data_IF_475969008176
#
_entry.id   IF_475969008176
#
_cell.length_a   1.000
_cell.length_b   1.000
_cell.length_c   1.000
_cell.angle_alpha   90.00
_cell.angle_beta   90.00
_cell.angle_gamma   90.00
#
_symmetry.space_group_name_H-M   'P 1'
#
loop_
_entity.id
_entity.type
_entity.pdbx_description
1 polymer ?
#
# COMPACT_ATOMS: atom_id res chain seq x y z
N UNK A 1 4.46 -28.59 -4.03
CA UNK A 1 4.11 -27.21 -3.24
C UNK A 1 5.04 -26.66 -2.63
N UNK A 2 5.77 -27.50 -1.59
CA UNK A 2 6.92 -26.95 -1.04
C UNK A 2 8.21 -26.30 -1.74
N UNK A 3 8.21 -26.58 -2.68
CA UNK A 3 8.99 -26.01 -4.23
C UNK A 3 9.07 -24.93 -4.86
N UNK A 4 7.39 -25.09 -4.80
CA UNK A 4 6.64 -23.57 -5.76
C UNK A 4 7.20 -22.31 -4.53
N UNK A 5 6.64 -23.16 -3.00
CA UNK A 5 6.38 -22.25 -1.89
C UNK A 5 7.98 -21.61 -1.88
N UNK A 6 9.24 -22.73 -1.96
CA UNK A 6 10.49 -22.23 -1.66
C UNK A 6 10.84 -20.80 -2.33
N UNK A 7 10.45 -21.15 -3.92
CA UNK A 7 10.96 -20.47 -5.51
C UNK A 7 10.63 -19.27 -4.79
N UNK A 8 9.00 -18.68 -4.94
CA UNK A 8 8.35 -17.61 -4.44
C UNK A 8 9.11 -16.86 -3.53
N UNK A 9 9.29 -17.30 -2.54
CA UNK A 9 10.05 -16.95 -1.20
C UNK A 9 11.40 -16.14 -1.97
N UNK A 10 12.61 -16.79 -2.02
CA UNK A 10 13.66 -16.83 -2.76
C UNK A 10 13.18 -15.93 -3.98
N UNK A 11 12.54 -15.49 -4.55
CA UNK A 11 11.87 -14.42 -5.95
C UNK A 11 11.59 -13.05 -4.71
N UNK A 12 11.23 -13.30 -3.92
CA UNK A 12 10.65 -12.21 -2.90
C UNK A 12 11.27 -11.94 -2.65
N UNK A 13 12.59 -12.25 -1.44
CA UNK A 13 13.51 -11.83 -1.24
C UNK A 13 14.44 -11.22 -2.47
N UNK A 14 14.99 -11.81 -3.36
CA UNK A 14 15.88 -10.89 -4.85
C UNK A 14 14.63 -9.78 -5.01
N UNK A 15 13.59 -9.69 -4.71
CA UNK A 15 12.75 -8.65 -5.46
C UNK A 15 13.07 -7.20 -4.29
N UNK A 16 13.25 -7.89 -2.72
CA UNK A 16 13.43 -6.61 -1.89
C UNK A 16 14.85 -6.02 -2.02
N UNK A 17 15.83 -6.99 -2.04
CA UNK A 17 16.94 -7.20 -2.29
C UNK A 17 17.37 -6.22 -3.46
N UNK A 18 16.63 -6.21 -4.53
CA UNK A 18 16.86 -5.30 -5.71
C UNK A 18 16.14 -3.81 -5.26
N UNK A 19 14.87 -4.08 -5.23
CA UNK A 19 14.35 -2.72 -4.34
C UNK A 19 14.92 -1.88 -3.61
N UNK A 20 15.92 -2.69 -2.06
CA UNK A 20 16.50 -1.77 -1.53
C UNK A 20 17.97 -1.14 -2.26
N UNK A 21 18.26 -1.82 -2.77
CA UNK A 21 19.53 -1.56 -3.67
C UNK A 21 19.37 -0.63 -4.56
N UNK A 22 18.08 -0.35 -5.62
CA UNK A 22 17.46 0.94 -6.75
C UNK A 22 17.16 1.67 -5.46
N UNK A 23 16.64 1.83 -4.30
CA UNK A 23 16.42 2.58 -3.41
C UNK A 23 17.58 3.44 -2.75
N UNK A 24 18.06 2.63 -2.38
CA UNK A 24 19.66 3.20 -1.98
C UNK A 24 20.56 3.94 -2.55
N UNK A 25 20.41 3.12 -4.43
CA UNK A 25 21.20 4.31 -5.28
C UNK A 25 20.48 5.33 -5.97
N UNK A 26 19.04 5.61 -5.42
CA UNK A 26 18.07 7.03 -5.55
C UNK A 26 18.61 7.94 -4.50
N UNK A 27 18.88 7.17 -3.54
CA UNK A 27 19.36 8.14 -2.55
C UNK A 27 20.96 8.65 -1.83
N UNK A 28 21.49 7.70 -2.44
CA UNK A 28 22.49 8.04 -2.02
C UNK A 28 23.80 8.19 -3.55
N UNK A 29 23.35 7.35 -4.18
CA UNK A 29 24.25 6.97 -5.56
C UNK A 29 24.10 8.24 -6.91
N UNK A 30 22.87 8.40 -7.01
CA UNK A 30 22.11 9.50 -7.68
C UNK A 30 22.67 10.88 -7.20
N UNK A 31 22.52 11.46 -6.03
CA UNK A 31 23.09 12.63 -5.69
C UNK A 31 24.66 13.13 -5.77
N UNK A 32 24.96 11.99 -6.05
CA UNK A 32 26.92 11.72 -5.61
C UNK A 32 27.14 12.24 -7.51
N UNK A 33 26.47 11.27 -8.42
CA UNK A 33 26.69 11.68 -9.75
C UNK A 33 26.24 12.81 -10.31
N UNK A 34 25.48 13.54 -9.55
CA UNK A 34 24.79 14.46 -9.81
C UNK A 34 25.88 15.87 -9.41
N UNK A 35 26.88 15.54 -8.97
CA UNK A 35 27.95 16.53 -8.40
C UNK A 35 27.78 16.77 -7.07
N UNK A 36 27.22 16.36 -6.19
CA UNK A 36 26.79 16.73 -4.56
C UNK A 36 28.22 16.20 -4.14
N UNK A 37 28.83 17.00 -2.91
CA UNK A 37 29.47 16.65 -2.47
C UNK A 37 29.15 15.63 -0.91
N UNK A 38 29.92 14.88 -0.63
CA UNK A 38 29.78 14.12 0.90
C UNK A 38 28.46 15.49 1.78
N UNK A 39 29.54 16.35 1.39
CA UNK A 39 29.06 17.56 2.83
C UNK A 39 27.91 18.27 2.81
N UNK A 40 27.35 18.24 1.46
CA UNK A 40 25.94 18.64 0.76
C UNK A 40 24.90 17.19 1.21
N UNK A 41 25.50 16.33 0.72
CA UNK A 41 24.56 15.80 1.32
C UNK A 41 24.39 14.54 2.57
N UNK A 42 24.84 15.60 3.41
CA UNK A 42 25.09 15.59 5.22
C UNK A 42 24.01 16.09 5.31
N UNK A 43 24.19 17.42 4.47
CA UNK A 43 23.53 18.77 4.91
C UNK A 43 21.52 18.76 4.89
N UNK A 44 21.42 17.75 3.89
CA UNK A 44 20.15 17.23 3.62
C UNK A 44 19.67 16.01 4.30
N UNK A 45 20.32 15.72 5.57
CA UNK A 45 19.82 14.65 6.47
C UNK A 45 19.70 15.51 7.86
N UNK A 46 20.31 16.76 8.24
CA UNK A 46 20.14 17.80 9.42
C UNK A 46 18.94 18.80 9.01
N UNK A 47 18.74 19.41 7.92
CA UNK A 47 17.90 20.13 8.00
C UNK A 47 17.94 21.52 7.71
N UNK A 48 17.78 22.69 8.18
CA UNK A 48 18.02 24.00 8.06
C UNK A 48 19.22 24.10 8.74
N UNK A 49 20.23 24.86 8.57
CA UNK A 49 21.10 26.04 8.93
C UNK A 49 22.42 24.57 10.13
N UNK A 50 22.48 22.98 9.55
CA UNK A 50 23.52 22.69 10.57
C UNK A 50 24.92 23.71 10.91
N UNK A 51 25.37 22.94 11.95
CA UNK A 51 26.57 23.42 12.62
C UNK A 51 27.99 22.57 11.59
N UNK A 52 28.89 22.93 11.47
CA UNK A 52 30.36 22.16 10.91
C UNK A 52 30.41 20.93 11.66
N UNK A 53 30.24 20.76 13.03
CA UNK A 53 30.01 19.45 13.73
C UNK A 53 28.92 18.12 13.57
N UNK A 54 27.80 18.88 13.01
CA UNK A 54 26.31 18.07 12.90
C UNK A 54 26.95 17.24 11.60
N UNK A 55 27.34 18.35 10.49
CA UNK A 55 27.89 17.64 9.00
C UNK A 55 28.81 16.74 9.48
N UNK A 56 29.77 17.02 10.01
CA UNK A 56 31.09 15.88 10.36
C UNK A 56 30.46 14.57 10.92
N UNK A 57 29.83 14.58 12.36
CA UNK A 57 29.18 13.84 12.48
C UNK A 57 27.99 12.50 11.81
N UNK A 58 26.98 13.54 11.16
CA UNK A 58 26.56 12.27 9.56
C UNK A 58 26.92 12.09 8.85
N UNK A 59 27.90 12.95 8.66
CA UNK A 59 29.06 12.48 7.54
C UNK A 59 29.89 11.04 7.90
N UNK A 60 29.99 11.01 9.28
CA UNK A 60 30.78 9.54 9.92
C UNK A 60 29.78 8.48 9.75
N UNK A 61 28.89 9.32 10.48
CA UNK A 61 27.39 7.93 10.99
C UNK A 61 26.83 7.10 10.05
N UNK A 62 26.86 7.85 8.77
CA UNK A 62 26.10 7.23 7.57
C UNK A 62 27.56 6.96 6.16
N UNK A 63 29.11 6.69 6.79
CA UNK A 63 29.84 6.69 6.14
C UNK A 63 30.15 7.04 4.78
N UNK A 64 29.73 8.21 4.68
CA UNK A 64 29.57 9.33 3.35
C UNK A 64 30.85 9.13 3.01
N UNK A 65 32.13 8.99 3.77
CA UNK A 65 32.98 8.89 2.34
C UNK A 65 33.54 7.61 3.00
N UNK A 66 33.18 6.54 2.56
CA UNK A 66 33.25 5.32 2.56
C UNK A 66 32.61 4.66 0.75
N UNK A 67 33.59 3.63 0.48
CA UNK A 67 33.31 3.02 -0.81
C UNK A 67 31.48 2.81 -0.94
N UNK A 68 30.82 2.92 -2.08
CA UNK A 68 29.31 2.73 -2.00
C UNK A 68 29.04 1.64 -1.51
N UNK A 69 29.77 0.68 -1.76
CA UNK A 69 29.45 -0.99 -1.75
C UNK A 69 29.42 -1.11 -0.42
N UNK A 70 30.35 -0.63 0.64
CA UNK A 70 30.49 -0.16 2.16
C UNK A 70 29.28 0.03 2.54
N UNK A 71 28.81 1.63 1.99
CA UNK A 71 27.39 2.07 2.71
C UNK A 71 26.10 1.23 2.73
N UNK A 72 26.31 0.60 1.30
CA UNK A 72 25.30 -0.14 1.01
C UNK A 72 25.21 -1.42 2.16
N UNK A 73 26.31 -1.99 2.26
CA UNK A 73 26.34 -2.91 3.33
C UNK A 73 26.10 -2.64 4.57
N UNK A 74 26.11 -1.29 5.33
CA UNK A 74 25.79 -1.32 6.65
C UNK A 74 24.80 -0.93 6.38
N UNK A 75 23.96 -0.06 5.34
CA UNK A 75 22.47 -0.07 5.48
C UNK A 75 21.65 -1.04 5.81
N UNK A 76 22.23 -2.13 4.83
CA UNK A 76 21.24 -3.52 5.28
C UNK A 76 21.55 -4.27 6.70
N UNK A 77 22.60 -4.15 6.82
CA UNK A 77 23.07 -4.57 8.18
C UNK A 77 22.51 -3.99 9.22
N UNK A 78 22.31 -2.48 8.98
CA UNK A 78 21.36 -1.80 9.93
C UNK A 78 19.60 -2.12 10.24
N UNK A 79 19.52 -2.32 8.79
CA UNK A 79 17.76 -2.91 8.22
C UNK A 79 17.48 -4.16 9.91
N UNK A 80 18.94 -5.00 9.46
CA UNK A 80 18.67 -6.46 10.56
C UNK A 80 19.37 -6.79 11.80
N UNK A 81 20.21 -5.72 12.00
CA UNK A 81 21.14 -6.08 12.98
C UNK A 81 20.98 -4.77 13.68
N UNK A 82 20.61 -3.23 13.71
CA UNK A 82 20.20 -2.18 14.28
C UNK A 82 21.82 -1.67 14.12
N UNK A 83 21.48 -0.02 14.11
CA UNK A 83 22.73 0.32 13.87
C UNK A 83 22.72 1.56 15.33
N UNK A 84 23.95 2.28 15.05
CA UNK A 84 24.41 3.20 16.81
C UNK A 84 24.75 4.46 15.62
N UNK A 85 24.07 5.64 16.47
CA UNK A 85 24.31 6.80 15.65
C UNK A 85 25.02 7.57 16.50
N UNK A 86 26.58 8.09 16.25
CA UNK A 86 27.07 9.79 17.43
C UNK A 86 26.60 10.38 17.13
N UNK A 87 26.55 11.10 17.74
CA UNK A 87 25.50 12.36 18.00
C UNK A 87 26.56 13.29 18.50
N UNK A 88 27.91 13.30 18.91
CA UNK A 88 28.77 13.64 19.97
C UNK A 88 28.57 13.67 21.24
N UNK A 89 27.94 14.42 21.94
CA UNK A 89 27.79 14.01 23.46
C UNK A 89 26.92 12.90 23.77
N UNK A 90 26.23 12.58 22.87
CA UNK A 90 25.17 11.80 23.21
C UNK A 90 25.32 10.67 21.91
N UNK A 91 25.32 9.26 22.54
CA UNK A 91 25.30 7.73 21.35
C UNK A 91 23.68 7.59 21.06
N UNK A 92 23.24 7.69 20.20
CA UNK A 92 21.58 6.78 20.22
C UNK A 92 21.71 5.45 19.61
N UNK A 93 20.93 4.83 20.03
CA UNK A 93 20.90 3.02 19.40
C UNK A 93 20.30 2.91 19.15
N UNK A 94 19.84 2.82 17.66
CA UNK A 94 18.66 2.31 16.52
C UNK A 94 18.68 0.83 16.65
N UNK A 95 16.94 0.09 17.15
CA UNK A 95 17.12 -1.12 17.49
C UNK A 95 16.34 -1.79 16.07
N UNK A 96 17.09 -2.86 16.04
CA UNK A 96 16.55 -3.57 14.37
C UNK A 96 15.04 -3.85 14.48
N UNK A 97 14.10 -3.59 13.41
CA UNK A 97 14.80 -3.28 12.36
C UNK A 97 15.14 -1.65 12.07
N UNK A 98 16.17 -1.14 11.95
CA UNK A 98 16.50 0.04 11.97
C UNK A 98 16.36 0.50 10.17
N UNK A 99 15.67 1.40 9.39
CA UNK A 99 15.13 2.24 8.87
C UNK A 99 15.76 3.26 8.65
N UNK A 100 16.90 3.58 9.70
CA UNK A 100 17.38 4.97 9.59
C UNK A 100 16.78 5.42 10.79
N UNK A 101 17.83 7.25 11.15
CA UNK A 101 17.35 8.04 12.13
C UNK A 101 17.52 9.11 11.51
N UNK A 102 15.91 9.60 11.79
CA UNK A 102 15.96 11.40 11.51
C UNK A 102 16.65 11.87 12.27
N UNK A 103 17.88 12.93 11.68
CA UNK A 103 18.54 13.69 12.28
C UNK A 103 18.13 15.46 12.88
N UNK A 104 16.60 15.36 11.79
CA UNK A 104 15.91 16.28 12.07
C UNK A 104 15.20 16.02 13.59
N UNK A 105 14.78 15.52 13.07
CA UNK A 105 13.49 14.95 14.58
C UNK A 105 14.36 14.42 15.83
N UNK A 106 15.20 14.30 15.93
CA UNK A 106 16.05 13.20 16.71
C UNK A 106 15.75 11.98 17.05
N UNK A 107 14.57 11.56 16.44
CA UNK A 107 13.72 10.25 16.50
C UNK A 107 14.49 8.45 15.49
N UNK A 108 14.07 7.80 15.70
CA UNK A 108 14.21 6.16 15.13
C UNK A 108 13.15 6.23 14.00
N UNK A 109 13.03 6.20 12.74
CA UNK A 109 12.26 5.85 11.89
C UNK A 109 11.07 4.66 12.10
N UNK A 110 11.83 3.73 12.71
CA UNK A 110 10.99 2.58 12.96
C UNK A 110 9.98 2.72 13.67
N UNK A 111 9.74 3.02 14.85
CA UNK A 111 8.90 3.59 15.78
C UNK A 111 7.46 4.39 15.53
N UNK A 112 8.31 5.14 14.94
CA UNK A 112 7.38 6.18 13.88
C UNK A 112 6.76 5.70 12.60
N UNK A 113 7.09 4.62 12.18
CA UNK A 113 6.49 3.71 11.12
C UNK A 113 5.28 2.60 11.85
N UNK A 114 5.44 2.47 13.29
CA UNK A 114 4.67 1.08 13.27
C UNK A 114 3.91 1.77 14.29
N UNK A 115 3.71 3.50 14.61
CA UNK A 115 3.21 3.91 15.37
C UNK A 115 1.47 4.40 14.34
N UNK A 116 2.05 4.76 13.12
CA UNK A 116 0.93 4.91 12.30
C UNK A 116 0.50 3.87 11.51
N UNK A 117 1.33 2.94 11.21
CA UNK A 117 0.63 1.87 10.49
C UNK A 117 -0.82 1.41 10.82
N UNK A 118 -1.07 0.89 12.01
CA UNK A 118 -2.22 0.80 12.34
C UNK A 118 -3.22 1.42 11.55
N UNK A 119 -3.32 2.90 11.70
CA UNK A 119 -4.05 3.72 10.72
C UNK A 119 -4.11 3.29 9.16
N UNK A 120 -2.88 3.12 8.67
CA UNK A 120 -2.89 3.02 6.86
C UNK A 120 -3.45 1.58 6.92
N UNK A 121 -3.28 0.44 7.72
CA UNK A 121 -3.77 -0.86 7.80
C UNK A 121 -5.43 -0.67 8.07
N UNK A 122 -6.00 -0.12 8.69
CA UNK A 122 -7.49 0.21 9.12
C UNK A 122 -8.27 0.85 7.97
N UNK A 123 -7.33 1.87 7.32
CA UNK A 123 -7.77 2.61 6.35
C UNK A 123 -7.69 1.88 4.87
N UNK A 124 -6.86 0.99 4.52
CA UNK A 124 -6.81 0.03 3.62
C UNK A 124 -8.16 -1.22 3.26
N UNK A 125 -7.47 -2.16 4.72
CA UNK A 125 -8.51 -2.99 5.20
C UNK A 125 -10.01 -2.84 5.04
N UNK A 126 -10.78 -1.76 5.93
CA UNK A 126 -12.12 -0.90 5.36
C UNK A 126 -12.27 -1.15 3.93
N UNK A 127 -11.62 -0.19 3.82
CA UNK A 127 -11.77 0.37 2.37
C UNK A 127 -11.51 -0.70 1.19
N UNK A 128 -10.94 -1.74 1.63
CA UNK A 128 -10.93 -3.01 0.70
C UNK A 128 -12.19 -4.39 0.66
N UNK A 129 -12.82 -3.80 2.08
CA UNK A 129 -13.58 -4.76 2.11
C UNK A 129 -15.07 -4.06 1.30
N UNK A 130 -15.10 -2.66 1.57
CA UNK A 130 -16.40 -2.25 1.07
C UNK A 130 -16.08 -2.47 -0.69
N UNK A 131 -14.93 -2.07 -1.12
CA UNK A 131 -14.91 -1.85 -2.30
C UNK A 131 -14.82 -3.18 -3.19
N UNK A 132 -14.26 -4.13 -2.37
CA UNK A 132 -14.32 -5.89 -3.27
C UNK A 132 -15.89 -6.16 -3.03
N UNK A 133 -16.85 -6.12 -2.33
CA UNK A 133 -18.33 -6.58 -2.09
C UNK A 133 -19.31 -5.90 -3.06
N UNK A 134 -18.41 -4.35 -3.14
CA UNK A 134 -19.43 -3.67 -4.05
C UNK A 134 -19.56 -3.45 -5.21
N UNK A 135 -17.89 -3.74 -5.95
CA UNK A 135 -17.49 -3.86 -7.19
C UNK A 135 -18.05 -4.96 -7.75
N UNK A 136 -17.80 -6.67 -6.72
CA UNK A 136 -17.87 -7.62 -7.46
C UNK A 136 -18.97 -8.28 -7.65
N UNK A 137 -19.86 -7.34 -6.97
CA UNK A 137 -21.68 -7.30 -6.48
C UNK A 137 -22.40 -6.92 -7.74
N UNK A 138 -21.73 -5.33 -8.07
CA UNK A 138 -22.33 -4.76 -8.96
C UNK A 138 -21.75 -5.18 -10.43
N UNK A 139 -20.94 -5.67 -10.44
CA UNK A 139 -20.25 -6.51 -11.76
C UNK A 139 -20.73 -7.78 -12.11
N UNK A 140 -21.17 -8.33 -11.10
CA UNK A 140 -22.22 -9.39 -11.17
C UNK A 140 -23.58 -9.35 -11.67
N UNK A 141 -24.21 -8.18 -10.71
CA UNK A 141 -25.58 -7.52 -11.54
C UNK A 141 -25.51 -7.57 -13.00
N UNK A 142 -24.47 -6.64 -13.38
CA UNK A 142 -24.42 -6.09 -14.60
C UNK A 142 -24.17 -6.74 -15.90
N UNK A 143 -23.07 -8.30 -15.43
CA UNK A 143 -23.38 -8.94 -16.07
C UNK A 143 -24.12 -10.21 -16.84
N UNK A 144 -25.28 -10.14 -15.53
CA UNK A 144 -26.61 -11.08 -15.73
C UNK A 144 -27.72 -10.87 -16.84
N UNK A 145 -27.68 -9.63 -16.65
CA UNK A 145 -28.64 -8.58 -17.43
C UNK A 145 -28.14 -7.53 -18.30
N UNK A 146 -27.12 -7.99 -19.55
CA UNK A 146 -26.44 -7.18 -19.97
C UNK A 146 -27.38 -6.15 -20.76
N UNK A 147 -27.03 -4.42 -21.00
CA UNK A 147 -27.97 -3.95 -21.61
C UNK A 147 -29.31 -2.94 -20.75
N UNK A 148 -28.82 -3.65 -19.96
CA UNK A 148 -30.70 -3.36 -18.96
C UNK A 148 -30.23 -1.85 -18.57
N UNK A 149 -31.15 -1.14 -18.10
CA UNK A 149 -31.60 0.29 -17.13
C UNK A 149 -30.12 0.32 -16.14
N UNK A 150 -30.05 -1.27 -15.27
CA UNK A 150 -29.16 -1.06 -14.11
C UNK A 150 -28.02 -1.42 -14.70
N UNK A 151 -27.72 -1.94 -15.40
CA UNK A 151 -26.49 -2.60 -16.24
C UNK A 151 -25.88 -0.97 -16.91
N UNK A 152 -26.41 0.01 -17.42
CA UNK A 152 -26.10 0.76 -18.05
C UNK A 152 -25.69 2.05 -16.95
N UNK A 153 -27.09 2.74 -15.69
CA UNK A 153 -26.77 2.95 -14.66
C UNK A 153 -25.49 3.28 -13.32
N UNK A 154 -24.91 1.71 -13.33
CA UNK A 154 -23.57 1.66 -12.55
C UNK A 154 -22.75 1.96 -13.58
N UNK A 155 -22.90 1.09 -14.46
CA UNK A 155 -21.44 1.19 -15.17
C UNK A 155 -21.27 2.97 -15.57
N UNK A 156 -22.37 3.96 -15.79
CA UNK A 156 -22.32 5.08 -15.69
C UNK A 156 -22.02 5.79 -14.31
N UNK A 157 -22.40 5.25 -13.34
CA UNK A 157 -22.02 5.77 -11.66
C UNK A 157 -20.46 5.17 -11.61
N UNK A 158 -19.76 4.43 -12.12
CA UNK A 158 -18.57 3.58 -12.27
C UNK A 158 -17.93 4.87 -12.71
N UNK A 159 -18.21 4.87 -14.48
CA UNK A 159 -17.58 5.77 -15.10
C UNK A 159 -17.35 7.30 -14.38
N UNK A 160 -18.28 7.53 -13.50
CA UNK A 160 -18.55 9.16 -12.97
C UNK A 160 -17.43 9.01 -11.92
N UNK A 161 -17.42 7.63 -11.40
CA UNK A 161 -16.41 7.69 -9.82
C UNK A 161 -15.16 7.61 -10.10
N UNK A 162 -14.45 7.19 -11.68
CA UNK A 162 -13.39 7.04 -11.79
C UNK A 162 -12.88 8.69 -12.10
N UNK A 163 -14.06 9.41 -12.81
CA UNK A 163 -13.63 10.55 -13.25
C UNK A 163 -13.45 11.61 -12.69
N UNK A 164 -13.37 11.18 -11.12
CA UNK A 164 -13.50 12.05 -10.03
C UNK A 164 -12.42 11.98 -9.17
N UNK A 165 -11.44 12.79 -8.87
CA UNK A 165 -10.52 13.41 -7.86
C UNK A 165 -10.86 12.48 -6.53
N UNK A 166 -9.82 11.58 -6.32
CA UNK A 166 -10.38 11.00 -4.77
C UNK A 166 -9.96 12.54 -3.62
N UNK A 167 -9.68 13.60 -3.70
CA UNK A 167 -9.56 14.19 -2.78
C UNK A 167 -10.43 15.35 -3.01
N UNK A 168 -11.26 15.40 -4.47
CA UNK A 168 -12.71 16.08 -4.42
C UNK A 168 -13.94 15.73 -3.58
N UNK A 169 -13.43 14.15 -3.94
CA UNK A 169 -15.05 13.04 -3.31
C UNK A 169 -14.69 13.06 -1.94
N UNK A 170 -13.15 13.33 -1.56
CA UNK A 170 -12.90 13.32 -0.50
C UNK A 170 -13.25 14.20 0.98
N UNK A 171 -13.13 15.64 0.41
CA UNK A 171 -13.23 16.69 0.82
C UNK A 171 -15.09 16.78 0.85
N UNK A 172 -15.29 16.75 -0.42
CA UNK A 172 -17.03 16.63 -0.37
C UNK A 172 -17.90 15.89 0.49
N UNK A 173 -17.00 14.81 0.54
CA UNK A 173 -17.56 13.88 1.84
C UNK A 173 -17.80 14.50 3.12
N UNK A 174 -15.94 14.70 3.45
CA UNK A 174 -16.59 15.48 4.96
C UNK A 174 -17.21 16.88 5.15
N UNK A 175 -17.45 17.68 4.23
CA UNK A 175 -18.07 18.97 3.95
C UNK A 175 -19.56 18.74 4.18
N UNK A 176 -19.62 17.85 3.43
CA UNK A 176 -21.33 17.10 3.83
C UNK A 176 -21.53 16.48 5.11
N UNK A 177 -21.07 15.09 5.28
CA UNK A 177 -21.27 14.18 6.32
C UNK A 177 -20.53 14.67 7.36
N UNK A 178 -19.33 14.97 7.78
CA UNK A 178 -18.63 15.45 9.18
C UNK A 178 -19.02 16.80 9.32
N UNK A 179 -19.04 17.99 8.28
CA UNK A 179 -19.26 18.99 9.19
C UNK A 179 -20.69 19.76 8.86
N UNK A 180 -22.00 19.77 7.81
CA UNK A 180 -23.17 19.91 7.45
C UNK A 180 -24.06 19.16 8.24
N UNK A 181 -23.76 18.02 7.99
CA UNK A 181 -24.44 16.58 8.56
C UNK A 181 -23.92 16.09 9.73
N UNK A 182 -23.80 16.49 10.92
CA UNK A 182 -22.39 15.93 11.62
C UNK A 182 -22.84 14.60 12.15
N UNK A 183 -22.93 13.53 11.35
CA UNK A 183 -22.80 11.70 11.43
C UNK A 183 -22.00 10.99 11.46
N UNK A 184 -20.39 11.54 11.06
CA UNK A 184 -19.36 11.01 11.23
C UNK A 184 -18.40 12.01 12.47
N UNK A 185 -17.65 10.88 12.73
CA UNK A 185 -16.44 11.78 14.22
C UNK A 185 -15.45 12.42 12.76
N UNK A 186 -14.73 13.35 13.70
CA UNK A 186 -13.69 14.27 12.78
C UNK A 186 -12.55 13.46 13.25
N UNK A 187 -12.03 12.87 14.89
CA UNK A 187 -11.08 12.50 15.21
C UNK A 187 -11.12 11.07 15.70
N UNK A 188 -9.69 10.79 14.65
CA UNK A 188 -9.50 9.08 14.91
C UNK A 188 -9.25 8.60 16.13
N UNK A 189 -9.67 7.47 16.90
CA UNK A 189 -9.81 6.67 17.67
C UNK A 189 -9.62 5.63 17.12
N UNK A 190 -8.29 4.62 17.97
CA UNK A 190 -7.95 3.30 17.90
C UNK A 190 -9.35 2.42 17.85
N UNK A 191 -8.66 1.25 17.47
CA UNK A 191 -9.75 -0.14 17.26
C UNK A 191 -10.00 -0.35 18.66
N UNK A 192 -8.99 -0.52 19.26
CA UNK A 192 -8.54 -0.94 20.77
C UNK A 192 -9.56 -0.27 21.70
N UNK A 193 -9.33 1.12 21.36
CA UNK A 193 -10.26 1.74 22.47
C UNK A 193 -11.66 2.09 21.79
N UNK A 194 -12.18 2.33 21.09
CA UNK A 194 -13.25 1.75 20.64
C UNK A 194 -13.97 1.87 19.53
N UNK A 195 -14.18 0.55 19.12
CA UNK A 195 -14.82 0.20 17.62
C UNK A 195 -15.51 0.71 17.10
N UNK A 196 -16.59 1.41 17.66
CA UNK A 196 -17.69 1.79 16.88
C UNK A 196 -17.34 3.25 16.25
N UNK A 197 -16.55 3.94 17.32
CA UNK A 197 -16.11 5.16 16.82
C UNK A 197 -15.04 5.28 15.91
N UNK A 198 -14.13 4.01 15.73
CA UNK A 198 -13.13 3.81 14.93
C UNK A 198 -13.89 3.74 13.99
N UNK A 199 -14.49 3.02 13.05
CA UNK A 199 -15.19 3.00 12.49
C UNK A 199 -16.21 3.96 11.49
N UNK A 200 -16.95 4.33 12.94
CA UNK A 200 -17.84 5.86 12.22
C UNK A 200 -16.79 7.01 11.73
N UNK A 201 -15.67 6.78 12.53
CA UNK A 201 -14.38 8.45 11.83
C UNK A 201 -13.82 7.87 10.67
N UNK A 202 -13.36 6.42 10.71
CA UNK A 202 -13.01 5.90 8.83
C UNK A 202 -14.10 5.68 7.62
N UNK A 203 -15.09 5.87 8.32
CA UNK A 203 -16.30 5.44 6.95
C UNK A 203 -16.54 6.40 6.09
N UNK A 204 -16.15 7.41 6.27
CA UNK A 204 -16.02 8.59 4.94
C UNK A 204 -14.88 8.41 4.24
N UNK A 205 -13.76 7.87 4.68
CA UNK A 205 -12.38 7.85 4.25
C UNK A 205 -12.95 6.18 3.12
N UNK A 206 -13.43 5.08 3.51
CA UNK A 206 -13.03 4.08 3.49
C UNK A 206 -14.26 4.07 2.19
N UNK A 207 -15.35 4.79 2.03
CA UNK A 207 -16.33 5.37 1.20
C UNK A 207 -15.68 5.53 -0.16
N UNK A 208 -14.69 6.91 0.37
CA UNK A 208 -14.09 8.12 -0.53
C UNK A 208 -13.01 7.06 -1.63
N UNK A 209 -12.14 6.05 -0.54
CA UNK A 209 -11.67 4.75 -1.66
C UNK A 209 -12.21 3.70 -2.37
N UNK A 210 -13.23 3.49 -1.76
CA UNK A 210 -14.28 2.61 -1.96
C UNK A 210 -14.76 2.25 -3.71
N UNK A 211 -15.17 4.18 -3.57
CA UNK A 211 -15.92 4.75 -5.00
C UNK A 211 -15.06 4.28 -6.15
N UNK A 212 -13.43 4.96 -5.64
CA UNK A 212 -12.65 4.82 -7.14
C UNK A 212 -12.57 3.54 -7.47
N UNK A 213 -11.76 2.45 -6.42
CA UNK A 213 -11.52 1.24 -6.29
C UNK A 213 -13.14 -0.17 -6.68
N UNK A 214 -13.99 0.46 -6.53
CA UNK A 214 -15.02 -0.42 -6.89
C UNK A 214 -15.57 0.01 -8.14
N UNK A 215 -15.58 0.58 -8.52
CA UNK A 215 -16.09 1.17 -9.77
C UNK A 215 -14.81 0.23 -11.10
N UNK A 216 -13.43 0.26 -10.58
CA UNK A 216 -12.55 -0.73 -11.58
C UNK A 216 -13.21 -2.17 -11.16
N UNK A 217 -13.28 -2.27 -10.11
CA UNK A 217 -13.73 -3.78 -9.84
C UNK A 217 -14.98 -3.98 -10.07
N UNK A 218 -16.06 -3.14 -10.39
CA UNK A 218 -17.60 -3.47 -11.28
C UNK A 218 -17.27 -3.60 -12.73
N UNK A 219 -16.11 -2.88 -13.09
CA UNK A 219 -15.91 -3.58 -14.56
C UNK A 219 -15.40 -4.53 -14.91
N UNK A 220 -14.29 -4.82 -14.18
CA UNK A 220 -13.85 -6.22 -14.35
C UNK A 220 -14.45 -7.35 -13.92
N UNK A 221 -14.83 -7.44 -13.31
CA UNK A 221 -15.69 -8.42 -13.17
C UNK A 221 -17.09 -8.76 -13.66
N UNK A 222 -17.28 -7.28 -14.04
CA UNK A 222 -18.41 -7.95 -15.31
C UNK A 222 -17.57 -8.33 -16.41
N UNK A 223 -16.81 -8.10 -17.13
CA UNK A 223 -15.94 -8.31 -18.16
C UNK A 223 -15.70 -9.93 -18.03
N UNK A 224 -15.01 -10.35 -16.88
CA UNK A 224 -14.32 -12.14 -16.47
C UNK A 224 -15.42 -12.30 -16.79
N UNK A 225 -16.95 -11.88 -16.19
CA UNK A 225 -18.49 -12.74 -16.09
C UNK A 225 -19.11 -12.91 -17.30
N UNK A 226 -18.79 -11.70 -17.93
CA UNK A 226 -19.68 -12.32 -19.73
C UNK A 226 -18.26 -12.95 -20.10
N UNK A 227 -17.35 -13.58 -20.25
CA UNK A 227 -16.36 -13.89 -20.93
C UNK A 227 -17.10 -15.28 -20.28
N UNK A 228 -16.54 -15.59 -19.12
CA UNK A 228 -17.14 -17.37 -18.58
C UNK A 228 -18.25 -17.41 -18.37
N UNK A 229 -19.27 -16.89 -18.56
CA UNK A 229 -20.74 -17.43 -18.46
C UNK A 229 -20.82 -17.76 -20.44
N UNK A 230 -19.99 -17.84 -21.43
CA UNK A 230 -19.96 -18.34 -23.13
C UNK A 230 -19.08 -19.77 -22.43
N UNK A 231 -18.21 -19.58 -21.63
CA UNK A 231 -17.46 -20.85 -21.67
C UNK A 231 -17.99 -21.74 -21.99
N UNK A 232 -17.59 -23.28 -22.30
CA UNK A 232 -18.60 -24.50 -22.80
C UNK A 232 -18.48 -25.86 -21.31
N UNK A 233 -17.81 -25.71 -20.23
CA UNK A 233 -18.09 -25.88 -19.39
C UNK A 233 -18.96 -25.31 -18.62
N UNK A 234 -19.29 -23.88 -18.88
CA UNK A 234 -20.89 -23.64 -18.25
C UNK A 234 -22.08 -23.95 -19.10
N UNK A 235 -22.29 -23.90 -20.43
CA UNK A 235 -22.88 -24.90 -21.24
C UNK A 235 -23.16 -26.15 -20.66
N UNK A 236 -22.15 -26.66 -20.24
CA UNK A 236 -22.05 -28.21 -19.77
C UNK A 236 -22.75 -28.14 -18.38
N UNK A 237 -22.34 -27.38 -17.28
CA UNK A 237 -23.42 -27.32 -16.40
C UNK A 237 -24.64 -27.03 -16.08
N UNK A 238 -25.46 -26.20 -17.50
CA UNK A 238 -26.66 -26.45 -17.39
C UNK A 238 -27.71 -27.53 -18.14
N UNK A 239 -26.67 -28.12 -19.39
CA UNK A 239 -27.02 -29.09 -19.71
C UNK A 239 -27.69 -30.48 -19.10
N UNK A 240 -26.28 -30.64 -17.84
CA UNK A 240 -26.74 -30.94 -16.57
C UNK A 240 -28.07 -30.52 -15.64
N UNK A 241 -28.53 -29.86 -15.74
CA UNK A 241 -29.77 -29.26 -15.21
C UNK A 241 -29.45 -28.57 -13.60
N UNK A 242 -28.26 -28.05 -13.42
CA UNK A 242 -27.28 -27.65 -12.56
C UNK A 242 -28.39 -25.97 -12.43
N UNK A 243 -29.46 -25.77 -11.70
CA UNK A 243 -29.57 -24.51 -11.26
C UNK A 243 -29.01 -23.34 -11.55
N UNK A 244 -29.31 -22.20 -12.15
CA UNK A 244 -29.06 -21.23 -12.71
C UNK A 244 -28.33 -20.10 -11.38
N UNK A 245 -28.64 -20.37 -10.16
CA UNK A 245 -27.65 -19.43 -9.00
C UNK A 245 -26.42 -20.70 -8.77
N UNK A 246 -26.46 -21.82 -8.67
CA UNK A 246 -25.26 -22.36 -8.98
C UNK A 246 -24.46 -22.29 -9.64
N UNK A 247 -24.79 -22.29 -11.18
CA UNK A 247 -24.32 -22.08 -12.22
C UNK A 247 -23.46 -20.64 -12.19
N UNK A 248 -23.68 -19.79 -11.94
CA UNK A 248 -23.28 -18.37 -12.21
C UNK A 248 -22.29 -17.87 -10.67
N UNK A 249 -23.25 -18.79 -9.75
CA UNK A 249 -21.82 -18.39 -8.05
C UNK A 249 -20.99 -19.57 -8.06
N UNK A 250 -21.43 -20.66 -8.12
CA UNK A 250 -20.31 -21.56 -8.00
C UNK A 250 -18.91 -21.97 -9.12
N UNK A 251 -19.87 -21.70 -10.51
CA UNK A 251 -19.18 -22.00 -11.66
C UNK A 251 -18.57 -20.73 -12.60
N UNK A 252 -19.33 -20.20 -12.37
CA UNK A 252 -19.10 -18.34 -13.57
C UNK A 252 -18.30 -17.69 -12.41
N UNK A 253 -18.79 -16.92 -11.12
CA UNK A 253 -18.04 -16.54 -10.11
C UNK A 253 -16.71 -16.94 -10.09
N UNK A 254 -16.76 -18.48 -9.62
CA UNK A 254 -15.29 -18.81 -9.34
C UNK A 254 -14.66 -18.12 -10.56
N UNK A 255 -14.66 -18.80 -11.16
CA UNK A 255 -13.47 -18.56 -12.57
C UNK A 255 -13.01 -17.07 -13.00
N UNK A 256 -14.45 -16.22 -13.19
CA UNK A 256 -13.78 -14.69 -12.92
C UNK A 256 -13.49 -14.22 -11.61
N UNK A 257 -13.21 -14.90 -10.76
CA UNK A 257 -12.52 -13.85 -9.58
C UNK A 257 -10.96 -14.18 -9.90
N UNK A 258 -10.42 -15.14 -10.22
CA UNK A 258 -9.08 -15.41 -10.62
C UNK A 258 -8.25 -13.81 -10.91
N UNK A 259 -8.66 -13.52 -12.27
CA UNK A 259 -7.85 -11.87 -12.30
C UNK A 259 -8.18 -11.20 -11.32
N UNK A 260 -9.35 -10.98 -10.47
CA UNK A 260 -9.69 -9.85 -9.66
C UNK A 260 -8.58 -10.05 -8.50
N UNK A 261 -8.21 -11.32 -7.72
CA UNK A 261 -7.55 -11.90 -6.69
C UNK A 261 -6.08 -11.18 -6.75
N UNK A 262 -5.76 -11.03 -7.80
CA UNK A 262 -4.50 -10.74 -8.69
C UNK A 262 -4.22 -9.04 -7.89
N UNK A 263 -5.14 -8.42 -8.81
CA UNK A 263 -5.69 -7.20 -9.02
C UNK A 263 -5.78 -6.54 -7.34
N UNK A 264 -6.89 -7.30 -6.62
CA UNK A 264 -6.61 -6.80 -5.04
C UNK A 264 -5.56 -6.91 -4.57
N UNK A 265 -4.62 -7.79 -4.80
CA UNK A 265 -3.40 -8.13 -3.62
C UNK A 265 -2.73 -7.30 -3.92
N UNK A 266 -2.17 -6.57 -5.48
CA UNK A 266 -1.40 -5.35 -5.76
C UNK A 266 -1.92 -4.21 -5.31
N UNK A 267 -3.82 -4.14 -5.34
CA UNK A 267 -3.99 -2.58 -4.82
C UNK A 267 -4.00 -2.49 -3.61
N UNK A 268 -4.24 -3.83 -2.44
CA UNK A 268 -3.98 -3.89 -0.82
C UNK A 268 -2.14 -3.28 -0.68
N UNK A 269 -1.65 -4.16 -0.93
CA UNK A 269 -0.42 -3.78 -1.15
C UNK A 269 0.13 -2.36 -1.48
N UNK A 270 -0.06 -2.12 -2.60
CA UNK A 270 -0.16 -0.38 -2.49
C UNK A 270 -0.35 0.44 -1.36
N UNK A 271 -1.78 0.36 -1.10
CA UNK A 271 -2.90 1.04 -0.01
C UNK A 271 -1.74 1.12 1.07
N UNK A 272 -1.24 -0.26 1.53
CA UNK A 272 -0.31 -0.64 2.99
C UNK A 272 1.17 0.70 2.71
N UNK A 273 1.68 0.78 1.24
CA UNK A 273 2.30 1.60 1.02
C UNK A 273 2.50 3.15 1.65
N UNK A 274 1.05 3.40 1.91
CA UNK A 274 0.32 4.58 2.10
C UNK A 274 -0.77 5.29 1.65
N UNK A 275 -1.91 5.65 1.89
CA UNK A 275 -3.03 5.82 1.20
C UNK A 275 -2.76 7.60 1.23
N UNK A 276 -1.58 8.23 0.65
CA UNK A 276 -0.79 9.05 0.75
C UNK A 276 -2.65 10.79 0.88
N UNK A 277 -3.13 10.68 -0.08
CA UNK A 277 -4.26 11.62 -0.77
C UNK A 277 -5.08 11.58 0.37
N UNK A 278 -5.50 10.26 0.54
CA UNK A 278 -6.68 9.99 1.48
C UNK A 278 -5.98 10.06 3.15
N UNK A 279 -5.01 9.78 3.61
CA UNK A 279 -4.90 9.98 4.66
C UNK A 279 -4.46 11.64 4.73
N UNK A 280 -3.91 12.61 3.81
CA UNK A 280 -4.11 14.08 4.10
C UNK A 280 -4.99 14.71 4.52
N UNK A 281 -6.19 14.25 2.92
CA UNK A 281 -7.54 14.55 2.83
C UNK A 281 -8.59 14.72 4.63
N UNK A 282 -8.49 13.62 4.95
CA UNK A 282 -9.02 12.85 6.45
C UNK A 282 -8.06 13.37 7.83
N UNK A 283 -7.22 13.79 7.58
CA UNK A 283 -6.06 14.64 8.55
C UNK A 283 -5.60 13.15 9.51
N UNK A 284 -5.83 12.24 9.26
CA UNK A 284 -5.25 10.88 9.12
C UNK A 284 -3.75 10.66 9.68
N UNK A 285 -3.00 10.48 10.39
CA UNK A 285 -1.58 10.51 10.64
C UNK A 285 -1.27 9.06 10.80
N UNK A 286 -1.40 8.60 9.31
CA UNK A 286 -1.17 7.08 8.47
C UNK A 286 0.62 7.44 8.34
N UNK A 287 1.18 6.24 7.34
CA UNK A 287 2.11 6.33 6.80
C UNK A 287 2.41 7.02 5.17
N UNK A 288 1.34 7.10 4.80
CA UNK A 288 1.32 8.18 3.09
C UNK A 288 1.66 9.44 3.85
N UNK A 289 0.88 10.04 5.03
CA UNK A 289 0.85 11.44 5.50
C UNK A 289 2.49 12.08 6.21
N UNK A 290 2.84 10.66 6.52
CA UNK A 290 4.43 10.44 7.32
C UNK A 290 5.54 10.58 5.81
N UNK A 291 5.16 9.98 5.07
CA UNK A 291 6.12 10.43 3.64
C UNK A 291 6.18 11.36 3.01
N UNK A 292 4.90 12.40 2.83
CA UNK A 292 4.20 13.87 2.68
C UNK A 292 5.53 15.07 3.80
N UNK A 293 5.42 14.33 4.66
CA UNK A 293 6.10 15.47 6.12
C UNK A 293 8.24 14.98 5.77
N UNK A 294 8.02 13.46 5.58
CA UNK A 294 9.30 13.57 5.13
C UNK A 294 9.77 14.15 3.79
N UNK A 295 9.09 14.35 2.69
CA UNK A 295 9.41 15.09 1.98
C UNK A 295 9.23 16.49 1.92
N UNK A 296 8.39 16.74 2.25
CA UNK A 296 8.33 18.78 2.84
C UNK A 296 9.48 18.92 3.36
N UNK A 297 9.73 18.49 4.88
CA UNK A 297 10.90 18.39 5.60
C UNK A 297 11.83 17.56 4.68
N UNK A 298 12.02 17.81 4.09
CA UNK A 298 13.88 16.75 3.31
C UNK A 298 14.32 16.03 4.42
N UNK A 299 13.29 15.54 4.84
CA UNK A 299 14.04 14.42 5.88
C UNK A 299 14.00 13.32 5.58
N UNK A 300 15.19 12.62 4.51
CA UNK A 300 15.31 11.59 3.73
C UNK A 300 15.70 10.41 4.61
N UNK A 301 15.40 10.02 5.73
CA UNK A 301 15.68 8.92 6.21
C UNK A 301 14.01 8.43 6.76
N UNK A 302 13.29 9.57 7.08
CA UNK A 302 11.59 9.03 6.82
C UNK A 302 11.73 8.46 5.33
N UNK A 303 11.61 9.65 4.21
CA UNK A 303 11.35 8.94 3.13
C UNK A 303 11.54 7.66 2.51
N UNK A 304 12.88 7.18 2.96
CA UNK A 304 13.50 5.54 2.66
C UNK A 304 12.62 5.03 3.15
N UNK A 305 12.46 5.39 4.96
CA UNK A 305 12.12 3.94 5.94
C UNK A 305 10.44 3.70 4.87
N UNK A 306 9.46 4.77 4.74
CA UNK A 306 8.35 4.44 3.91
C UNK A 306 8.18 3.63 2.47
N UNK A 307 9.28 3.95 1.66
CA UNK A 307 9.63 4.10 0.67
C UNK A 307 9.79 2.11 0.53
N UNK A 308 11.01 2.03 1.73
CA UNK A 308 11.05 -0.04 1.91
C UNK A 308 9.86 -0.73 2.52
N UNK A 309 9.04 0.40 3.08
CA UNK A 309 7.70 -0.73 4.13
C UNK A 309 6.95 -0.77 2.88
N UNK A 310 6.84 0.28 2.25
CA UNK A 310 5.82 -0.03 0.97
C UNK A 310 6.03 -0.91 0.18
N UNK A 311 7.25 -0.99 -0.22
CA UNK A 311 7.81 -2.06 -1.07
C UNK A 311 7.62 -3.52 -0.43
N UNK A 312 8.19 -3.55 1.02
CA UNK A 312 8.06 -5.08 1.74
C UNK A 312 6.30 -5.39 1.61
N UNK A 313 5.42 -4.28 1.72
CA UNK A 313 4.64 -4.91 1.56
C UNK A 313 3.43 -4.98 0.17
N UNK A 314 4.09 -4.41 -0.61
CA UNK A 314 3.94 -4.66 -2.29
C UNK A 314 4.03 -5.84 -2.34
N UNK A 315 5.26 -6.67 -2.11
CA UNK A 315 5.95 -8.16 -2.27
C UNK A 315 5.32 -8.53 -1.54
N UNK A 316 4.92 -8.44 -0.20
CA UNK A 316 4.44 -9.70 0.64
C UNK A 316 2.84 -9.61 0.59
N UNK A 317 2.01 -9.01 0.01
CA UNK A 317 0.72 -9.16 -0.81
C UNK A 317 0.72 -9.96 -1.69
N UNK A 318 1.28 -9.18 -2.90
CA UNK A 318 1.58 -10.34 -3.75
C UNK A 318 2.35 -11.68 -3.56
N UNK A 319 3.08 -12.24 -2.67
CA UNK A 319 3.48 -13.71 -2.21
C UNK A 319 1.98 -14.09 -1.43
N UNK A 320 1.49 -13.62 -1.18
CA UNK A 320 -0.06 -13.70 -0.76
C UNK A 320 -0.35 -14.44 -1.56
N UNK A 321 -1.22 -13.68 -2.36
CA UNK A 321 -1.57 -14.02 -3.64
C UNK A 321 -1.17 -15.09 -4.71
N UNK A 322 -0.01 -15.28 -4.85
CA UNK A 322 0.73 -16.52 -5.44
C UNK A 322 0.02 -17.73 -4.03
N UNK A 323 0.37 -17.42 -3.30
CA UNK A 323 0.29 -18.35 -2.00
C UNK A 323 -1.05 -18.89 -1.95
N UNK A 324 -2.04 -18.18 -2.22
CA UNK A 324 -3.66 -18.11 -2.41
C UNK A 324 -3.59 -18.42 -4.28
N UNK A 325 -3.39 -18.71 -4.81
CA UNK A 325 -3.62 -19.14 -6.30
C UNK A 325 -3.18 -20.77 -6.13
N UNK A 326 -1.90 -20.86 -5.18
CA UNK A 326 -1.57 -22.56 -5.66
C UNK A 326 -2.38 -23.20 -4.38
N UNK A 327 -3.59 -22.66 -3.64
CA UNK A 327 -4.31 -23.11 -2.70
C UNK A 327 -5.27 -23.37 -3.09
N UNK A 328 -5.73 -22.30 -4.06
CA UNK A 328 -7.06 -22.95 -4.91
C UNK A 328 -6.72 -23.23 -6.43
N UNK A 329 -6.33 -23.32 -6.98
CA UNK A 329 -5.74 -24.07 -8.31
C UNK A 329 -4.52 -24.98 -7.98
N UNK A 330 -5.07 -26.54 -8.22
CA UNK A 330 -4.20 -27.09 -8.26
C UNK A 330 -3.21 -27.64 -9.33
N UNK A 331 -3.56 -26.93 -10.41
CA UNK A 331 -2.20 -26.81 -11.59
C UNK A 331 -1.77 -26.06 -12.04
N UNK A 332 -1.63 -24.99 -10.93
CA UNK A 332 -0.18 -23.80 -11.27
C UNK A 332 0.67 -24.81 -10.40
N UNK A 333 0.56 -25.60 -9.68
CA UNK A 333 1.58 -26.54 -8.87
C UNK A 333 2.64 -27.34 -10.39
N UNK A 334 2.43 -27.82 -11.29
CA UNK A 334 2.78 -28.58 -11.86
C UNK A 334 3.61 -27.16 -13.01
N UNK A 335 3.86 -26.31 -13.04
CA UNK A 335 4.78 -25.16 -13.84
C UNK A 335 5.71 -24.43 -13.14
#
# INVERSE_FOLDING_TARGET
>A
MISYIIRRLIAAVILLLVVTAVTFCIFFLLPRIAGQSADQLAQQYIGKSPSAADIAAVKHNLGLDEPVYIQYWHFIKGIFAGSTYDLGPTTVHCNAPCFGYSFKNHVAVWPELTDRLPITLSLAAGAAVIWLVSGVTVGVISALKPGSFFDRAFMGVALAGVSLPIFFTGQLALLVFTYQIPIFGRTYVPLTENPAQWANTLFPAWCSLALLYSAIYARLTRSGMLETMNEDFIRTARAKGLRERTVVGRHGLRAALTPIVTVFGMDVGLLLGGAVITENVFSLHGIGEYAVQGITDNDLPKVLGVTLLAAFFVVFCNLLVDLLYAAADPRVRLS
#
